data_IF_642204501547
#
_entry.id   IF_642204501547
#
_cell.length_a   1.000
_cell.length_b   1.000
_cell.length_c   1.000
_cell.angle_alpha   90.00
_cell.angle_beta   90.00
_cell.angle_gamma   90.00
#
_symmetry.space_group_name_H-M   'P 1'
#
loop_
_entity.id
_entity.type
_entity.pdbx_description
1 polymer ?
#
# COMPACT_ATOMS: atom_id res chain seq x y z
N UNK A 1 10.40 22.00 9.68
CA UNK A 1 11.73 22.28 8.10
C UNK A 1 11.13 24.06 7.99
N UNK A 2 12.04 24.51 7.51
CA UNK A 2 11.64 26.11 7.30
C UNK A 2 10.99 26.33 5.77
N UNK A 3 10.47 25.60 5.14
CA UNK A 3 10.12 24.92 3.90
C UNK A 3 8.54 24.37 3.54
N UNK A 4 7.90 24.87 2.98
CA UNK A 4 7.03 24.23 2.10
C UNK A 4 6.91 22.67 1.61
N UNK A 5 6.28 21.74 2.01
CA UNK A 5 5.91 20.36 1.50
C UNK A 5 5.24 20.17 0.53
N UNK A 6 5.63 20.01 -0.85
CA UNK A 6 4.58 19.71 -2.06
C UNK A 6 4.39 18.35 -2.18
N UNK A 7 2.63 17.75 -1.80
CA UNK A 7 2.64 16.76 -2.06
C UNK A 7 2.25 16.14 -3.65
N UNK A 8 3.10 14.99 -4.06
CA UNK A 8 2.52 14.76 -5.49
C UNK A 8 2.49 13.12 -5.19
N UNK A 9 1.06 13.16 -5.38
CA UNK A 9 0.33 12.10 -5.91
C UNK A 9 0.34 10.52 -7.13
N UNK A 10 1.53 9.93 -6.85
CA UNK A 10 2.11 8.86 -8.26
C UNK A 10 1.31 7.74 -7.31
N UNK A 11 0.05 7.12 -8.37
CA UNK A 11 -0.45 6.22 -8.49
C UNK A 11 0.09 5.25 -9.41
N UNK A 12 -0.32 3.54 -8.93
CA UNK A 12 -0.18 2.50 -9.95
C UNK A 12 0.86 1.78 -9.23
N UNK A 13 0.60 0.37 -10.08
CA UNK A 13 1.15 -0.92 -9.28
C UNK A 13 1.19 -1.18 -7.87
N UNK A 14 0.53 -1.13 -6.97
CA UNK A 14 0.59 -0.70 -5.55
C UNK A 14 1.35 -0.01 -5.24
N UNK A 15 1.84 1.12 -5.37
CA UNK A 15 2.54 2.02 -4.93
C UNK A 15 4.04 2.26 -5.51
N UNK A 16 4.72 0.68 -6.13
CA UNK A 16 5.86 0.50 -7.13
C UNK A 16 6.03 1.73 -7.79
N UNK A 17 5.51 2.71 -8.68
CA UNK A 17 5.70 3.67 -9.60
C UNK A 17 6.37 4.93 -9.15
N UNK A 18 5.24 5.19 -7.68
CA UNK A 18 5.77 6.25 -6.73
C UNK A 18 7.34 6.14 -5.95
N UNK A 19 8.03 4.74 -5.49
CA UNK A 19 8.72 4.50 -5.02
C UNK A 19 10.05 4.46 -6.69
N UNK A 20 9.65 3.95 -6.91
CA UNK A 20 10.74 4.30 -8.35
C UNK A 20 11.17 5.33 -8.62
N UNK A 21 10.14 6.37 -8.93
CA UNK A 21 10.36 7.36 -8.87
C UNK A 21 11.57 8.41 -8.11
N UNK A 22 11.48 8.05 -6.91
CA UNK A 22 11.73 8.36 -5.85
C UNK A 22 13.52 7.70 -5.91
N UNK A 23 13.24 6.54 -5.61
CA UNK A 23 14.86 5.90 -5.72
C UNK A 23 15.75 6.03 -7.21
N UNK A 24 15.18 6.62 -8.19
CA UNK A 24 15.74 7.64 -9.36
C UNK A 24 15.97 8.64 -9.38
N UNK A 25 15.45 9.67 -8.00
CA UNK A 25 15.82 11.06 -7.60
C UNK A 25 16.87 11.24 -7.33
N UNK A 26 17.57 12.88 -7.68
CA UNK A 26 19.03 12.93 -6.98
C UNK A 26 18.51 12.98 -5.57
N UNK A 27 19.53 12.39 -4.99
CA UNK A 27 19.81 12.69 -3.67
C UNK A 27 20.19 13.51 -2.60
N UNK A 28 19.49 14.45 -3.04
CA UNK A 28 19.60 15.94 -2.58
C UNK A 28 18.57 16.12 -1.52
N UNK A 29 17.83 15.50 -0.68
CA UNK A 29 16.87 15.96 0.21
C UNK A 29 15.40 16.42 -0.27
N UNK A 30 15.32 16.80 -1.71
CA UNK A 30 13.90 17.56 -1.97
C UNK A 30 12.92 16.59 -2.35
N UNK A 31 13.54 15.20 -2.68
CA UNK A 31 12.41 14.45 -3.59
C UNK A 31 12.10 13.30 -2.24
N UNK A 32 11.12 12.96 -1.58
CA UNK A 32 11.02 12.15 -0.33
C UNK A 32 10.18 11.15 -0.51
N UNK A 33 9.97 9.70 -0.23
CA UNK A 33 8.70 8.82 -0.32
C UNK A 33 8.30 8.62 1.51
N UNK A 34 6.99 8.81 0.88
CA UNK A 34 5.91 8.89 2.14
C UNK A 34 5.58 7.09 1.47
N UNK A 35 5.40 5.97 2.02
CA UNK A 35 4.95 4.86 1.75
C UNK A 35 4.39 3.62 2.96
N UNK A 36 3.79 3.11 2.13
CA UNK A 36 3.30 2.25 3.62
C UNK A 36 3.94 0.39 3.47
N UNK A 37 3.02 -0.35 4.25
CA UNK A 37 3.88 -1.86 4.42
C UNK A 37 3.96 -2.86 2.98
N UNK A 38 3.25 -2.07 2.09
CA UNK A 38 3.22 -2.13 0.70
C UNK A 38 4.99 -2.39 0.03
N UNK A 39 5.44 -1.54 0.51
CA UNK A 39 7.48 -1.85 0.26
C UNK A 39 7.43 -2.92 0.50
N UNK A 40 7.39 -3.64 1.91
CA UNK A 40 7.89 -4.89 1.68
C UNK A 40 7.07 -5.83 1.29
N UNK A 41 6.28 -6.14 0.95
CA UNK A 41 5.59 -7.07 -0.27
C UNK A 41 5.79 -7.34 -1.49
N UNK A 42 6.06 -5.71 -2.02
CA UNK A 42 6.57 -5.78 -3.30
C UNK A 42 7.56 -6.75 -3.79
N UNK A 43 8.61 -6.95 -3.38
CA UNK A 43 9.80 -7.65 -4.05
C UNK A 43 8.92 -9.32 -4.12
N UNK A 44 8.14 -9.79 -2.72
CA UNK A 44 7.63 -11.05 -3.55
C UNK A 44 6.23 -11.19 -4.16
N UNK A 45 5.77 -9.87 -4.84
CA UNK A 45 4.54 -9.66 -5.69
C UNK A 45 5.42 -9.43 -7.01
N UNK A 46 6.01 -8.81 -7.66
CA UNK A 46 6.61 -8.25 -8.68
C UNK A 46 8.52 -9.00 -8.98
N UNK A 47 8.19 -9.75 -10.04
CA UNK A 47 9.09 -10.75 -10.72
C UNK A 47 10.26 -9.65 -11.07
N UNK A 48 9.61 -8.40 -11.74
CA UNK A 48 11.33 -7.56 -11.97
C UNK A 48 10.76 -6.09 -11.39
N UNK A 49 11.39 -5.79 -10.15
CA UNK A 49 11.64 -4.77 -9.41
C UNK A 49 12.52 -3.49 -10.08
N UNK A 50 12.11 -2.15 -10.22
CA UNK A 50 13.02 -1.36 -10.63
C UNK A 50 13.85 -0.26 -9.99
N UNK A 51 13.87 -1.11 -8.26
CA UNK A 51 14.64 -0.75 -7.30
C UNK A 51 14.54 -1.26 -6.08
N UNK A 52 15.50 -1.53 -5.85
CA UNK A 52 15.81 -2.33 -4.52
C UNK A 52 15.32 -1.68 -2.67
N UNK A 53 14.39 -2.28 -1.90
CA UNK A 53 13.93 -1.97 -1.18
C UNK A 53 14.69 -1.42 -0.03
N UNK A 54 16.18 -2.54 -0.03
CA UNK A 54 16.89 -1.99 1.68
C UNK A 54 17.77 -1.38 1.11
N UNK A 55 18.16 -1.13 -0.39
CA UNK A 55 19.52 -0.83 -0.50
C UNK A 55 19.18 0.86 -1.58
N UNK A 56 18.53 1.17 -2.29
CA UNK A 56 17.69 2.07 -2.82
C UNK A 56 17.03 3.80 -1.93
N UNK A 57 17.75 3.40 -0.67
CA UNK A 57 16.95 4.22 0.33
C UNK A 57 17.34 4.64 1.48
N UNK A 58 17.41 5.67 1.85
CA UNK A 58 17.68 6.27 3.17
C UNK A 58 16.85 6.57 4.07
N UNK A 59 16.22 5.48 5.47
CA UNK A 59 15.54 5.57 6.01
C UNK A 59 14.86 6.48 7.11
N UNK A 60 14.28 7.67 6.71
CA UNK A 60 14.30 7.94 7.97
C UNK A 60 12.89 8.28 8.92
N UNK A 61 12.31 6.92 9.12
CA UNK A 61 11.30 6.67 10.21
C UNK A 61 10.34 6.08 10.07
N UNK A 62 9.25 5.65 10.68
CA UNK A 62 8.42 5.07 10.81
C UNK A 62 7.26 6.18 10.87
N UNK A 63 6.03 6.34 10.47
CA UNK A 63 5.38 8.15 10.42
C UNK A 63 3.95 7.04 11.36
N UNK A 64 3.61 6.55 11.27
CA UNK A 64 2.10 5.94 12.05
C UNK A 64 1.87 4.71 11.27
N UNK A 65 1.58 3.73 12.29
CA UNK A 65 1.25 2.39 12.38
C UNK A 65 -0.86 2.58 12.15
N UNK A 66 -1.40 2.16 11.45
CA UNK A 66 -2.76 1.99 10.95
C UNK A 66 -3.33 0.24 10.76
N UNK A 67 -4.48 0.18 11.62
CA UNK A 67 -5.24 -1.12 11.39
C UNK A 67 -6.05 -0.72 10.77
N UNK A 68 -6.32 -2.67 9.48
CA UNK A 68 -7.25 -2.62 8.47
C UNK A 68 -8.50 -2.99 9.51
N UNK A 69 -9.58 -2.82 8.35
CA UNK A 69 -10.65 -2.94 9.04
C UNK A 69 -11.53 -3.76 8.03
N UNK A 70 -12.48 -5.03 7.83
CA UNK A 70 -13.38 -5.72 7.26
C UNK A 70 -14.77 -5.16 7.40
N UNK A 71 -14.86 -4.37 6.32
CA UNK A 71 -16.72 -3.82 5.74
C UNK A 71 -17.13 -4.21 4.68
N UNK A 72 -18.24 -4.87 4.51
CA UNK A 72 -19.27 -4.94 3.66
C UNK A 72 -20.29 -3.79 3.28
N UNK A 73 -20.67 -4.07 2.59
CA UNK A 73 -22.21 -3.48 1.69
C UNK A 73 -23.18 -3.23 2.69
N UNK A 74 -23.82 -2.09 3.54
CA UNK A 74 -24.92 -2.43 4.11
C UNK A 74 -26.34 -3.24 3.82
N UNK A 75 -26.16 -4.00 2.77
CA UNK A 75 -27.35 -4.77 2.63
C UNK A 75 -26.68 -6.55 2.27
N UNK A 76 -25.21 -6.69 2.81
CA UNK A 76 -24.48 -7.75 3.14
C UNK A 76 -25.52 -8.19 4.46
N UNK A 77 -25.93 -9.93 4.04
CA UNK A 77 -26.15 -10.59 4.88
C UNK A 77 -25.89 -10.72 6.34
N UNK A 78 -24.59 -10.56 6.24
CA UNK A 78 -23.47 -11.38 7.54
C UNK A 78 -23.72 -9.84 8.86
N UNK A 79 -23.61 -10.16 9.34
CA UNK A 79 -23.33 -8.48 10.99
C UNK A 79 -22.52 -9.63 11.64
N UNK A 80 -21.48 -10.37 11.71
CA UNK A 80 -20.66 -10.60 12.25
C UNK A 80 -19.55 -11.35 11.58
N UNK A 81 -18.28 -11.62 11.80
CA UNK A 81 -17.34 -12.23 11.11
C UNK A 81 -17.60 -14.08 10.75
N UNK A 82 -18.05 -14.19 11.92
CA UNK A 82 -18.41 -15.76 11.70
C UNK A 82 -19.28 -16.25 10.44
N UNK A 83 -20.57 -14.66 10.70
CA UNK A 83 -21.48 -14.78 9.80
C UNK A 83 -20.94 -15.06 8.50
N UNK A 84 -19.99 -13.95 8.35
CA UNK A 84 -19.49 -13.90 7.12
C UNK A 84 -18.54 -14.90 6.44
N UNK A 85 -17.37 -15.69 7.05
CA UNK A 85 -17.17 -16.59 6.52
C UNK A 85 -18.34 -17.85 6.05
N UNK A 86 -19.01 -18.13 6.92
CA UNK A 86 -20.02 -18.52 6.11
C UNK A 86 -20.80 -18.39 5.04
N UNK A 87 -21.40 -17.01 4.82
CA UNK A 87 -21.60 -16.54 3.77
C UNK A 87 -20.65 -16.40 2.66
N UNK A 88 -19.57 -16.41 2.51
CA UNK A 88 -18.50 -16.54 1.44
C UNK A 88 -18.57 -17.99 1.35
N UNK A 89 -18.39 -18.67 1.95
CA UNK A 89 -18.46 -20.15 1.41
C UNK A 89 -19.84 -20.66 1.05
N UNK A 90 -21.03 -19.81 1.47
CA UNK A 90 -22.30 -20.29 0.55
C UNK A 90 -22.46 -19.65 -1.07
N UNK A 91 -21.53 -18.83 -0.84
CA UNK A 91 -21.70 -17.53 -1.78
C UNK A 91 -20.44 -17.58 -3.23
N UNK A 92 -19.49 -18.94 -3.21
CA UNK A 92 -18.15 -19.20 -3.67
C UNK A 92 -18.48 -18.48 -5.16
N UNK A 93 -17.53 -17.83 -5.85
CA UNK A 93 -17.79 -17.10 -6.90
C UNK A 93 -18.90 -16.17 -7.73
N UNK A 94 -19.41 -15.39 -6.42
CA UNK A 94 -20.54 -14.68 -6.85
C UNK A 94 -19.80 -13.40 -5.83
N UNK A 95 -18.85 -13.74 -5.07
CA UNK A 95 -18.26 -12.26 -4.68
C UNK A 95 -17.18 -11.75 -5.24
N UNK A 96 -17.10 -10.26 -4.69
CA UNK A 96 -16.11 -9.43 -5.63
C UNK A 96 -15.54 -8.66 -4.58
N UNK A 97 -14.28 -8.46 -4.33
CA UNK A 97 -13.25 -7.86 -3.69
C UNK A 97 -12.81 -6.40 -4.44
N UNK A 98 -13.66 -5.71 -4.46
CA UNK A 98 -13.27 -4.54 -5.22
C UNK A 98 -13.17 -3.49 -4.62
#
# INVERSE_FOLDING_TARGET
LNATVVIENVGGAGGTLGATKVAKAAPDGYTVLLHHIGMSTSPALYRNMQYKTLEDFEYLGMVNEVPMTLIGKPSLAANSYAELSKWIDANHGKINLA
#
